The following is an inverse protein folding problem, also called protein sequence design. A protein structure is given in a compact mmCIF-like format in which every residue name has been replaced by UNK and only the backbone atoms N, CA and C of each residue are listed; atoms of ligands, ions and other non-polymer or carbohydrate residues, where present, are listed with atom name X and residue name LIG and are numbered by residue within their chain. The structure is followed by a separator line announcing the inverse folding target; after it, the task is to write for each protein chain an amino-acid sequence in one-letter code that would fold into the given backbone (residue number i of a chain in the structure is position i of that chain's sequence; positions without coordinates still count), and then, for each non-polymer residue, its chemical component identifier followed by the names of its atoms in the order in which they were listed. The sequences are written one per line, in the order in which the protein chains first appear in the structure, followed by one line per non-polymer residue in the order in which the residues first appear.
data_IF_911303681963
#
_entry.id   IF_911303681963
#
_cell.length_a   1.000
_cell.length_b   1.000
_cell.length_c   1.000
_cell.angle_alpha   90.00
_cell.angle_beta   90.00
_cell.angle_gamma   90.00
#
_symmetry.space_group_name_H-M   'P 1'
#
loop_
_entity.id
_entity.type
_entity.pdbx_description
1 polymer ?
#
# COMPACT_ATOMS: atom_id res chain seq x y z
N UNK A 1 4.45 -14.20 1.93
CA UNK A 1 4.08 -13.43 1.12
C UNK A 1 4.10 -12.11 1.76
N UNK A 2 4.64 -11.07 1.73
CA UNK A 2 4.62 -9.82 2.66
C UNK A 2 3.92 -9.19 2.18
N UNK A 3 3.33 -8.43 2.54
CA UNK A 3 2.29 -6.67 2.56
C UNK A 3 0.73 -7.45 2.48
N UNK A 4 0.42 -8.74 3.56
CA UNK A 4 -0.65 -9.64 2.90
C UNK A 4 -1.94 -8.24 3.99
N UNK A 5 -1.45 -7.93 4.40
CA UNK A 5 -2.81 -7.14 5.39
C UNK A 5 -3.44 -5.94 4.35
N UNK A 6 -2.11 -5.48 3.63
CA UNK A 6 -2.61 -4.25 2.75
C UNK A 6 -3.23 -4.67 1.30
N UNK A 7 -2.84 -5.89 1.11
CA UNK A 7 -2.97 -6.67 -0.31
C UNK A 7 -4.70 -6.84 0.06
N UNK A 8 -4.49 -7.47 1.21
CA UNK A 8 -6.32 -7.62 1.75
C UNK A 8 -6.91 -6.41 1.29
N UNK A 9 -6.65 -4.94 2.32
CA UNK A 9 -7.28 -3.67 1.80
C UNK A 9 -7.77 -3.58 0.79
N UNK A 10 -6.85 -3.61 -0.04
CA UNK A 10 -6.89 -3.23 -1.72
C UNK A 10 -7.69 -4.13 -2.73
N UNK A 11 -7.49 -5.62 -2.19
CA UNK A 11 -8.83 -6.39 -2.44
C UNK A 11 -9.90 -5.92 -2.08
N UNK A 12 -10.46 -5.82 -0.88
CA UNK A 12 -11.89 -5.68 -0.50
C UNK A 12 -12.42 -4.12 -0.78
N UNK A 13 -11.52 -3.06 -1.20
CA UNK A 13 -12.20 -2.03 -2.06
C UNK A 13 -11.77 -2.30 -3.43
N UNK A 14 -11.24 -3.32 -4.05
CA UNK A 14 -11.59 -3.39 -5.40
C UNK A 14 -10.15 -2.86 -6.17
N UNK A 15 -9.41 -2.61 -5.79
CA UNK A 15 -8.63 -1.59 -6.41
C UNK A 15 -7.31 -3.34 -6.79
N UNK A 16 -7.19 -2.85 -8.04
CA UNK A 16 -6.05 -3.95 -8.52
C UNK A 16 -4.87 -3.05 -8.26
N UNK A 17 -3.87 -4.16 -7.95
CA UNK A 17 -2.41 -3.57 -7.66
C UNK A 17 -1.23 -4.71 -8.73
N UNK A 18 -0.33 -3.94 -8.81
CA UNK A 18 1.19 -4.93 -8.89
C UNK A 18 1.37 -4.96 -7.85
N UNK A 19 2.06 -6.70 -7.68
CA UNK A 19 3.29 -7.27 -6.31
C UNK A 19 4.15 -7.69 -7.04
N UNK A 20 5.22 -6.75 -6.28
CA UNK A 20 6.95 -7.75 -6.40
C UNK A 20 7.01 -8.36 -5.30
N UNK A 21 8.47 -9.20 -4.85
CA UNK A 21 9.08 -9.56 -4.17
C UNK A 21 10.53 -9.67 -4.16
N UNK A 22 11.31 -8.97 -3.78
CA UNK A 22 12.69 -9.37 -3.79
C UNK A 22 12.95 -9.16 -2.58
N UNK A 23 14.17 -9.85 -2.30
CA UNK A 23 15.16 -10.27 -1.33
C UNK A 23 14.24 -10.01 0.03
N UNK A 24 13.26 -10.54 -0.07
CA UNK A 24 12.39 -10.57 1.04
C UNK A 24 11.90 -9.54 1.42
N UNK A 25 11.83 -8.22 0.86
CA UNK A 25 10.88 -7.42 0.87
C UNK A 25 9.73 -6.83 -0.19
N UNK A 26 8.33 -6.79 0.30
CA UNK A 26 7.36 -6.98 -0.63
C UNK A 26 7.31 -5.40 -1.49
N UNK A 27 6.52 -4.96 -2.48
CA UNK A 27 5.99 -3.91 -2.79
C UNK A 27 5.01 -4.33 -3.54
N UNK A 28 3.83 -2.98 -3.25
CA UNK A 28 2.94 -3.18 -3.91
C UNK A 28 2.97 -1.50 -5.12
N UNK A 29 2.52 -1.70 -6.36
CA UNK A 29 2.21 -0.60 -6.82
C UNK A 29 0.40 -0.25 -7.51
N UNK A 30 -0.12 0.58 -7.48
CA UNK A 30 -1.23 0.88 -7.92
C UNK A 30 -1.64 2.00 -7.81
N UNK A 31 -3.09 2.26 -8.66
CA UNK A 31 -3.98 3.42 -9.59
C UNK A 31 -5.01 3.63 -8.57
N UNK A 32 -5.38 4.42 -7.83
CA UNK A 32 -6.37 4.95 -7.58
C UNK A 32 -7.18 6.21 -7.92
N UNK A 33 -8.20 6.21 -8.60
CA UNK A 33 -8.75 7.81 -9.05
C UNK A 33 -7.73 8.43 -9.72
N UNK A 34 -7.38 7.76 -10.89
CA UNK A 34 -6.04 7.97 -11.86
C UNK A 34 -4.63 8.81 -11.04
N UNK A 35 -4.59 8.66 -9.91
CA UNK A 35 -3.70 8.68 -9.13
C UNK A 35 -2.60 7.33 -8.91
N UNK A 36 -1.37 7.93 -8.91
CA UNK A 36 -0.53 6.47 -8.46
C UNK A 36 0.30 6.44 -7.12
N UNK A 37 -0.11 5.25 -6.43
CA UNK A 37 0.60 5.10 -4.96
C UNK A 37 1.23 3.63 -4.95
N UNK A 38 2.19 3.52 -4.24
CA UNK A 38 3.01 3.13 -3.63
C UNK A 38 3.09 2.49 -2.28
N UNK A 39 3.30 1.29 -2.19
CA UNK A 39 3.93 0.75 -0.47
C UNK A 39 4.98 -0.32 -0.49
N UNK A 40 6.36 0.35 -0.09
CA UNK A 40 7.31 -0.53 -0.38
C UNK A 40 8.31 -0.69 0.28
N UNK A 41 8.95 -2.43 0.58
CA UNK A 41 9.28 -2.63 2.51
C UNK A 41 10.81 -2.30 2.01
N UNK A 42 11.15 -2.52 3.42
CA UNK A 42 12.78 -2.23 3.48
C UNK A 42 12.43 -2.58 4.46
N UNK A 43 13.90 -3.24 5.03
CA UNK A 43 14.47 -3.76 6.40
C UNK A 43 15.73 -3.06 6.60
N UNK A 44 15.84 -1.98 7.30
CA UNK A 44 17.30 -1.18 7.50
C UNK A 44 17.22 -1.25 9.10
N UNK A 45 17.81 -2.04 9.67
CA UNK A 45 17.45 -2.38 11.28
C UNK A 45 16.47 -2.29 12.04
N UNK A 46 15.36 -1.95 11.38
CA UNK A 46 14.11 -2.40 11.99
C UNK A 46 12.99 -2.25 10.52
N UNK A 47 11.87 -3.03 10.58
CA UNK A 47 11.14 -3.30 9.14
C UNK A 47 10.27 -1.77 9.10
N UNK A 48 10.00 -1.47 7.67
CA UNK A 48 9.08 -0.13 7.57
C UNK A 48 9.19 -0.10 6.38
N UNK A 49 8.27 0.24 5.59
CA UNK A 49 7.76 0.75 3.85
C UNK A 49 7.54 2.64 3.99
N UNK A 50 8.06 2.36 2.85
CA UNK A 50 8.17 3.32 2.09
C UNK A 50 6.47 3.80 1.54
N UNK A 51 5.71 4.85 1.61
CA UNK A 51 4.75 4.02 0.82
C UNK A 51 4.00 6.30 0.72
N UNK A 52 3.56 6.74 0.15
CA UNK A 52 2.61 8.17 -0.38
C UNK A 52 1.49 7.64 -0.32
N UNK A 53 0.62 6.65 0.64
CA UNK A 53 -1.06 6.22 0.53
C UNK A 53 -1.53 7.29 1.24
N UNK A 54 -1.14 8.68 1.89
CA UNK A 54 -1.89 9.93 2.36
C UNK A 54 -1.77 11.00 1.82
N UNK A 55 -1.05 10.91 0.27
CA UNK A 55 -0.79 12.06 -0.29
C UNK A 55 0.27 11.71 -1.49
N UNK A 56 -0.53 11.44 -2.94
CA UNK A 56 -0.51 11.32 -4.30
C UNK A 56 1.16 12.15 -4.23
N UNK A 57 2.37 11.13 -4.34
CA UNK A 57 3.48 12.05 -4.99
C UNK A 57 4.39 12.56 -4.06
N UNK A 58 3.77 11.86 -2.63
CA UNK A 58 4.51 12.81 -1.04
C UNK A 58 4.94 11.19 -0.21
N UNK A 59 6.01 10.50 -0.53
CA UNK A 59 6.77 9.44 -0.14
C UNK A 59 6.55 10.08 0.97
N UNK A 60 6.27 9.09 2.58
CA UNK A 60 6.96 9.26 4.11
C UNK A 60 7.00 7.47 4.56
N UNK A 61 8.02 7.50 5.04
CA UNK A 61 8.25 6.22 6.20
C UNK A 61 7.46 5.66 7.34
N UNK A 62 7.28 4.07 7.32
CA UNK A 62 6.19 3.90 8.90
C UNK A 62 7.07 2.47 8.79
N UNK A 63 7.33 2.76 10.22
CA UNK A 63 8.52 1.67 10.69
C UNK A 63 7.19 1.12 11.84
N UNK A 64 7.92 -0.08 11.75
CA UNK A 64 6.87 -1.20 13.00
C UNK A 64 5.56 -1.60 12.09
N UNK A 65 4.54 -1.32 13.18
CA UNK A 65 3.17 -1.82 12.71
C UNK A 65 2.62 -1.19 11.10
N UNK A 66 3.79 -0.60 10.06
CA UNK A 66 3.16 -0.42 8.56
C UNK A 66 2.15 -0.99 8.01
N UNK A 67 2.33 -2.33 8.09
CA UNK A 67 1.14 -2.94 7.51
C UNK A 67 -0.20 -2.33 7.62
N UNK A 68 -0.67 -2.86 9.11
CA UNK A 68 -1.69 -2.08 10.01
C UNK A 68 -2.11 -0.99 9.81
N UNK A 69 -0.94 -0.09 9.40
CA UNK A 69 -1.47 1.66 9.34
C UNK A 69 -1.80 2.01 7.96
N UNK A 70 -1.01 1.31 7.06
CA UNK A 70 -1.09 1.42 5.49
C UNK A 70 -2.70 0.80 5.35
N UNK A 71 -3.12 -0.02 5.49
CA UNK A 71 -4.34 -0.90 5.53
C UNK A 71 -5.68 -0.31 5.88
N UNK A 72 -5.34 0.19 7.11
CA UNK A 72 -6.72 1.02 7.69
C UNK A 72 -6.61 2.81 7.08
N UNK A 73 -5.54 2.97 5.91
CA UNK A 73 -5.59 4.17 5.50
C UNK A 73 -6.29 4.19 4.58
N UNK A 74 -5.97 2.94 3.79
CA UNK A 74 -6.44 2.29 2.41
C UNK A 74 -8.08 1.86 2.33
N UNK A 75 -8.68 0.95 4.04
CA UNK A 75 -9.89 1.46 3.97
C UNK A 75 -10.64 2.52 4.32
N UNK A 76 -10.17 3.49 4.83
CA UNK A 76 -10.77 4.91 4.91
C UNK A 76 -11.32 5.25 3.97
N UNK A 77 -10.30 4.95 2.67
CA UNK A 77 -10.75 5.88 1.66
C UNK A 77 -11.86 5.33 0.77
N UNK A 78 -12.69 6.31 0.15
CA UNK A 78 -13.83 6.09 -0.88
C UNK A 78 -13.92 4.63 -1.87
N UNK A 79 -15.16 4.19 -1.85
CA UNK A 79 -14.95 2.93 -2.57
C UNK A 79 -14.73 3.79 -3.92
N UNK A 80 -14.10 2.47 -5.47
CA UNK A 80 -14.41 2.97 -5.96
C UNK A 80 -15.49 2.83 -7.01
N UNK A 81 -16.16 3.88 -7.26
CA UNK A 81 -18.16 3.84 -7.66
C UNK A 81 -17.65 3.43 -8.84
N UNK A 82 -18.57 2.23 -9.25
CA UNK A 82 -18.94 1.47 -10.84
C UNK A 82 -19.02 2.59 -11.29
N UNK A 83 -18.43 2.45 -12.51
CA UNK A 83 -18.09 3.36 -13.58
C UNK A 83 -19.47 3.44 -13.92
N UNK A 84 -20.44 4.77 -14.21
CA UNK A 84 -21.57 5.02 -14.98
C UNK A 84 -21.43 4.45 -16.45
#
# INVERSE_FOLDING_TARGET
MRLQIVQDALKKKNIKYEYTEIDGCGSLDFLFRGLKFHVWEYEDRVWGAETNIYEAGRSQDIEGNYEEVIAKEILSWPDMMPGS
#
